data_IF_210223175804
#
_entry.id   IF_210223175804
#
_cell.length_a   1.000
_cell.length_b   1.000
_cell.length_c   1.000
_cell.angle_alpha   90.00
_cell.angle_beta   90.00
_cell.angle_gamma   90.00
#
_symmetry.space_group_name_H-M   'P 1'
#
loop_
_entity.id
_entity.type
_entity.pdbx_description
1 polymer ?
#
# COMPACT_ATOMS: atom_id res chain seq x y z
N UNK A 1 -17.80 10.27 25.90
CA UNK A 1 -17.60 10.01 24.37
C UNK A 1 -16.19 9.87 24.60
N UNK A 2 -15.25 8.98 24.47
CA UNK A 2 -14.09 8.82 24.30
C UNK A 2 -13.29 9.86 23.12
N UNK A 3 -12.44 11.02 23.08
CA UNK A 3 -12.46 11.81 21.95
C UNK A 3 -11.11 10.98 21.27
N UNK A 4 -11.75 10.60 20.00
CA UNK A 4 -10.51 10.14 19.43
C UNK A 4 -9.23 11.06 18.90
N UNK A 5 -8.14 10.32 19.92
CA UNK A 5 -6.94 11.33 19.35
C UNK A 5 -6.36 11.09 18.10
N UNK A 6 -6.52 12.33 17.50
CA UNK A 6 -5.52 12.33 16.18
C UNK A 6 -4.36 11.21 15.89
N UNK A 7 -4.42 10.64 15.27
CA UNK A 7 -3.15 10.12 14.97
C UNK A 7 -1.88 10.75 14.74
N UNK A 8 -0.50 10.48 14.96
CA UNK A 8 0.88 10.74 15.27
C UNK A 8 1.32 11.18 14.03
N UNK A 9 0.90 10.27 13.34
CA UNK A 9 1.45 10.18 11.78
C UNK A 9 0.92 8.46 11.14
N UNK A 10 1.33 8.70 9.84
CA UNK A 10 0.66 7.51 8.66
C UNK A 10 2.05 6.48 8.95
N UNK A 11 1.89 5.82 9.15
CA UNK A 11 3.01 4.26 8.44
C UNK A 11 2.28 3.56 7.29
N UNK A 12 2.83 3.16 6.02
CA UNK A 12 2.70 2.78 4.81
C UNK A 12 3.50 1.62 5.02
N UNK A 13 3.37 0.38 4.80
CA UNK A 13 4.24 -0.79 4.77
C UNK A 13 3.76 -1.38 3.48
N UNK A 14 4.76 -1.57 2.57
CA UNK A 14 4.56 -2.59 1.49
C UNK A 14 5.26 -3.47 1.45
N UNK A 15 5.53 -4.93 0.52
CA UNK A 15 6.37 -5.91 0.65
C UNK A 15 6.90 -5.57 -1.33
N UNK A 16 7.80 -5.44 -1.00
CA UNK A 16 8.89 -6.02 -2.50
C UNK A 16 9.32 -7.32 -2.70
N UNK A 17 9.32 -7.81 -3.67
CA UNK A 17 10.20 -8.66 -3.44
C UNK A 17 9.12 -10.10 -3.88
N UNK A 18 9.91 -11.23 -3.15
CA UNK A 18 9.56 -12.46 -3.42
C UNK A 18 8.91 -12.81 -1.80
N UNK A 19 7.91 -13.82 -1.58
CA UNK A 19 7.15 -14.13 -0.57
C UNK A 19 7.95 -14.98 0.19
N UNK A 20 8.45 -14.58 1.70
CA UNK A 20 8.55 -15.29 2.82
C UNK A 20 8.02 -15.44 3.81
N UNK A 21 8.29 -16.62 4.53
CA UNK A 21 7.44 -16.69 5.76
C UNK A 21 7.65 -15.55 6.63
N UNK A 22 8.60 -14.93 6.84
CA UNK A 22 8.48 -13.82 8.30
C UNK A 22 7.63 -12.50 7.49
N UNK A 23 7.35 -12.48 7.01
CA UNK A 23 7.17 -11.00 6.38
C UNK A 23 5.66 -10.85 6.91
N UNK A 24 4.35 -11.79 6.80
CA UNK A 24 2.92 -11.48 8.22
C UNK A 24 3.42 -11.35 9.05
N UNK A 25 4.19 -11.91 9.85
CA UNK A 25 4.42 -12.09 11.25
C UNK A 25 4.82 -10.72 11.26
N UNK A 26 6.24 -9.95 10.73
CA UNK A 26 6.82 -8.56 10.66
C UNK A 26 5.97 -7.57 10.35
N UNK A 27 4.74 -7.56 9.19
CA UNK A 27 4.15 -6.88 9.43
C UNK A 27 2.94 -6.79 10.41
N UNK A 28 2.73 -7.62 11.35
CA UNK A 28 1.61 -7.86 12.22
C UNK A 28 2.47 -7.23 13.69
N UNK A 29 4.22 -6.63 14.25
CA UNK A 29 4.79 -7.06 14.70
C UNK A 29 5.20 -5.59 14.61
N UNK A 30 5.22 -4.77 13.68
CA UNK A 30 5.20 -3.24 13.09
C UNK A 30 3.88 -2.63 13.42
N UNK A 31 2.68 -3.22 12.87
CA UNK A 31 1.52 -2.82 13.62
C UNK A 31 1.30 -3.01 14.87
N UNK A 32 0.93 -3.63 15.50
CA UNK A 32 0.62 -3.67 16.55
C UNK A 32 1.47 -2.36 17.44
N UNK A 33 3.23 -2.55 17.73
CA UNK A 33 4.26 -1.60 17.83
C UNK A 33 3.33 -0.08 17.71
N UNK A 34 3.02 0.21 16.24
CA UNK A 34 2.78 1.45 15.71
C UNK A 34 1.30 1.91 16.21
N UNK A 35 0.30 1.44 16.31
CA UNK A 35 -1.07 1.83 16.78
C UNK A 35 -0.94 1.91 18.27
N UNK A 36 0.11 1.03 19.36
CA UNK A 36 0.06 1.44 20.27
C UNK A 36 1.07 2.92 20.82
N UNK A 37 1.76 2.99 19.65
CA UNK A 37 2.59 4.17 19.93
C UNK A 37 1.50 5.80 19.34
N UNK A 38 0.76 5.25 18.68
CA UNK A 38 -0.61 6.68 18.22
C UNK A 38 -0.32 6.67 17.00
N UNK A 39 0.20 5.71 15.93
CA UNK A 39 0.11 6.04 14.79
C UNK A 39 -0.88 5.17 14.10
N UNK A 40 -1.50 5.90 12.78
CA UNK A 40 -2.03 5.13 11.79
C UNK A 40 -1.25 4.27 10.94
N UNK A 41 -1.45 3.07 10.50
CA UNK A 41 -0.78 2.03 9.87
C UNK A 41 -1.66 1.63 8.43
N UNK A 42 -1.13 1.42 6.88
CA UNK A 42 -1.29 1.46 5.80
C UNK A 42 -0.84 0.33 5.21
N UNK A 43 -1.32 -1.15 4.93
CA UNK A 43 -0.77 -2.13 4.03
C UNK A 43 -0.77 -1.53 2.72
N UNK A 44 0.27 -1.44 2.05
CA UNK A 44 -0.01 -1.15 0.54
C UNK A 44 -0.44 -2.76 -0.04
N UNK A 45 -1.34 -2.83 -0.59
CA UNK A 45 -1.33 -4.24 -1.69
C UNK A 45 -0.28 -3.62 -2.68
N UNK A 46 0.27 -5.31 -3.15
CA UNK A 46 0.46 -5.46 -4.80
C UNK A 46 1.97 -4.74 -4.77
N UNK A 47 2.44 -4.55 -3.62
CA UNK A 47 4.09 -3.48 -3.96
C UNK A 47 3.65 -2.32 -4.48
N UNK A 48 4.54 -1.81 -5.02
CA UNK A 48 4.45 -0.49 -6.18
C UNK A 48 3.30 -0.49 -6.96
N UNK A 49 2.79 -2.00 -7.66
CA UNK A 49 1.80 -2.08 -8.50
C UNK A 49 0.29 -1.47 -8.15
N UNK A 50 0.10 -1.72 -6.64
CA UNK A 50 -0.80 -1.12 -5.96
C UNK A 50 -1.19 0.01 -6.07
N UNK A 51 -0.36 1.09 -5.06
CA UNK A 51 -0.09 2.29 -4.95
C UNK A 51 -0.19 3.19 -6.20
N UNK A 52 0.48 2.48 -7.83
CA UNK A 52 0.33 3.64 -8.77
C UNK A 52 -1.23 3.35 -9.53
N UNK A 53 -1.49 2.15 -8.88
CA UNK A 53 -3.19 2.12 -9.47
C UNK A 53 -4.40 2.87 -8.84
N UNK A 54 -4.09 3.52 -7.32
CA UNK A 54 -4.90 4.52 -6.75
C UNK A 54 -5.84 5.60 -7.22
N UNK A 55 -6.36 5.43 -7.74
CA UNK A 55 -7.56 6.64 -7.64
C UNK A 55 -7.29 7.67 -6.42
N UNK A 56 -7.46 8.59 -7.18
CA UNK A 56 -7.42 10.17 -5.60
C UNK A 56 -9.07 10.12 -5.46
N UNK A 57 -10.27 9.47 -5.64
CA UNK A 57 -11.30 9.39 -5.27
C UNK A 57 -11.92 8.81 -4.08
N UNK A 58 -12.65 9.63 -3.25
CA UNK A 58 -13.00 9.08 -2.02
C UNK A 58 -14.60 8.10 -2.00
N UNK A 59 -15.16 8.34 -3.35
CA UNK A 59 -16.04 7.30 -3.69
C UNK A 59 -15.48 5.78 -4.55
N UNK A 60 -14.02 6.21 -5.33
CA UNK A 60 -13.28 4.60 -5.50
C UNK A 60 -13.06 4.12 -4.54
N UNK A 61 -13.16 2.66 -5.34
CA UNK A 61 -12.93 1.52 -3.75
C UNK A 61 -11.40 1.14 -4.44
N UNK A 62 -10.72 1.58 -3.89
CA UNK A 62 -9.27 1.59 -3.17
C UNK A 62 -8.70 0.30 -2.70
N UNK A 63 -10.04 -0.90 -2.09
CA UNK A 63 -9.75 -2.04 -1.25
C UNK A 63 -8.70 -2.25 -2.08
N UNK A 64 -8.35 -3.26 -3.37
CA UNK A 64 -7.18 -3.86 -3.96
C UNK A 64 -5.71 -3.05 -3.71
N UNK A 65 -5.62 -1.64 -3.71
CA UNK A 65 -4.46 -0.97 -3.24
C UNK A 65 -3.99 -1.17 -2.51
N UNK A 66 -4.82 -0.75 -1.19
CA UNK A 66 -4.42 -0.46 0.11
C UNK A 66 -5.29 -1.19 0.62
N UNK A 67 -4.67 -1.39 2.21
CA UNK A 67 -6.35 -1.84 3.48
C UNK A 67 -5.46 -0.43 4.79
N UNK A 68 -6.24 -0.56 5.68
CA UNK A 68 -6.10 0.24 7.11
C UNK A 68 -5.28 -1.38 7.59
N UNK A 69 -4.54 -1.18 8.39
CA UNK A 69 -3.90 -2.22 9.43
C UNK A 69 -4.10 -2.29 10.71
N UNK A 70 -5.45 -2.56 11.12
CA UNK A 70 -5.97 -2.93 12.32
C UNK A 70 -5.26 -4.14 13.11
N UNK A 71 -4.98 -4.18 14.46
CA UNK A 71 -4.86 -5.28 15.41
C UNK A 71 -5.52 -5.97 14.84
N UNK A 72 -7.13 -6.34 15.12
CA UNK A 72 -7.61 -7.50 14.49
C UNK A 72 -7.41 -8.50 12.76
N UNK A 73 -7.04 -7.45 11.96
CA UNK A 73 -6.62 -7.57 10.51
C UNK A 73 -5.42 -8.10 10.34
N UNK A 74 -4.32 -7.60 11.33
CA UNK A 74 -2.81 -8.55 11.91
C UNK A 74 -3.08 -9.57 12.73
N UNK A 75 -3.55 -9.99 13.22
CA UNK A 75 -4.08 -11.18 14.43
C UNK A 75 -4.82 -12.09 13.18
N UNK A 76 -5.53 -11.81 12.61
CA UNK A 76 -6.56 -12.88 11.53
C UNK A 76 -5.48 -13.38 10.52
N UNK A 77 -4.51 -12.57 9.87
CA UNK A 77 -3.83 -12.76 8.77
C UNK A 77 -2.39 -12.81 8.71
N UNK A 78 -2.16 -12.91 10.11
CA UNK A 78 -0.15 -13.00 10.19
C UNK A 78 -0.07 -14.49 9.93
N UNK A 79 -0.58 -15.23 10.24
CA UNK A 79 -0.48 -17.11 9.87
C UNK A 79 -0.83 -17.67 8.45
N UNK A 80 -1.12 -16.77 7.80
CA UNK A 80 -1.00 -17.27 6.14
C UNK A 80 0.11 -17.26 5.56
N UNK A 81 -0.17 -18.14 4.62
CA UNK A 81 1.13 -18.02 3.50
C UNK A 81 0.92 -17.29 3.23
N UNK A 82 2.58 -16.87 2.29
CA UNK A 82 3.05 -15.38 1.64
C UNK A 82 2.79 -14.22 2.55
N UNK A 83 2.50 -13.17 1.54
CA UNK A 83 2.25 -12.21 2.35
C UNK A 83 0.62 -11.30 1.64
N UNK A 84 0.18 -11.24 2.81
CA UNK A 84 -1.23 -10.79 2.93
C UNK A 84 -1.53 -9.36 2.25
N UNK A 85 -0.60 -9.12 1.84
CA UNK A 85 -0.29 -7.63 0.98
C UNK A 85 -0.25 -8.30 -0.08
N UNK A 86 0.19 -9.09 -0.64
CA UNK A 86 0.35 -9.48 -2.07
C UNK A 86 2.49 -8.71 -2.47
N UNK A 87 3.08 -9.28 -3.11
CA UNK A 87 4.17 -9.04 -3.82
C UNK A 87 4.41 -8.84 -5.39
N UNK A 88 4.36 -7.66 -5.74
CA UNK A 88 4.96 -7.26 -7.25
C UNK A 88 6.31 -6.66 -7.35
N UNK A 89 7.16 -7.32 -8.58
CA UNK A 89 8.31 -6.29 -8.75
C UNK A 89 8.29 -5.46 -9.61
N UNK A 90 7.85 -4.13 -9.26
CA UNK A 90 7.19 -2.77 -10.22
C UNK A 90 8.30 -2.47 -10.06
N UNK A 91 8.71 -1.45 -10.64
CA UNK A 91 9.58 -0.51 -10.59
C UNK A 91 8.35 0.85 -10.74
N UNK A 92 8.05 1.84 -9.92
CA UNK A 92 7.66 3.01 -10.48
C UNK A 92 8.41 4.13 -11.52
N UNK A 93 10.18 4.06 -11.64
CA UNK A 93 10.64 4.48 -12.66
C UNK A 93 10.80 4.07 -13.80
N UNK A 94 9.97 2.84 -14.13
CA UNK A 94 10.83 1.91 -15.35
C UNK A 94 9.36 1.07 -15.28
N UNK A 95 8.15 2.11 -15.90
CA UNK A 95 6.78 1.17 -16.58
C UNK A 95 6.57 1.32 -17.61
N UNK A 96 6.57 -0.09 -18.39
CA UNK A 96 5.92 -0.21 -20.00
C UNK A 96 4.68 0.23 -20.09
N UNK A 97 4.30 0.79 -21.33
CA UNK A 97 2.87 1.58 -21.42
C UNK A 97 1.93 0.79 -21.12
N UNK A 98 1.88 -0.84 -21.24
CA UNK A 98 1.26 -1.76 -20.99
C UNK A 98 0.86 -2.03 -19.57
N UNK A 99 1.82 -1.45 -18.73
CA UNK A 99 1.84 -1.97 -17.31
C UNK A 99 1.08 -0.56 -16.29
N UNK A 100 0.66 1.00 -17.34
CA UNK A 100 0.06 2.03 -17.17
C UNK A 100 -1.42 1.57 -16.63
N UNK A 101 -1.75 2.28 -15.31
CA UNK A 101 -2.72 2.56 -14.89
C UNK A 101 -3.89 3.06 -16.30
N UNK A 102 -5.01 2.47 -16.27
CA UNK A 102 -6.37 2.43 -17.24
C UNK A 102 -6.40 4.36 -16.88
N UNK A 103 -6.12 4.81 -15.93
CA UNK A 103 -6.39 6.57 -15.75
C UNK A 103 -5.40 7.39 -16.09
N UNK A 104 -4.19 6.77 -16.12
CA UNK A 104 -3.15 7.14 -16.59
C UNK A 104 -2.85 7.37 -18.17
N UNK A 105 -3.30 6.41 -18.45
CA UNK A 105 -2.84 6.37 -19.87
C UNK A 105 -2.92 7.42 -21.02
N UNK A 106 -3.67 8.43 -20.64
CA UNK A 106 -4.16 10.01 -21.19
C UNK A 106 -2.60 10.82 -20.89
N UNK A 107 -2.11 10.47 -19.82
CA UNK A 107 -1.01 10.98 -19.57
C UNK A 107 0.35 10.53 -20.26
N UNK A 108 0.32 9.40 -19.89
CA UNK A 108 1.54 8.58 -20.09
C UNK A 108 1.66 7.84 -21.00
N UNK A 109 2.05 8.45 -22.31
CA UNK A 109 1.97 7.48 -23.72
C UNK A 109 3.05 6.54 -24.18
N UNK A 110 4.58 6.96 -23.63
CA UNK A 110 5.70 6.77 -23.79
C UNK A 110 5.94 5.02 -23.78
N UNK A 111 6.99 4.46 -24.63
CA UNK A 111 7.03 2.99 -24.42
C UNK A 111 7.35 2.40 -22.72
N UNK A 112 7.82 3.93 -22.40
CA UNK A 112 8.36 3.32 -21.01
C UNK A 112 8.09 5.02 -20.16
N UNK A 113 7.23 4.66 -19.03
CA UNK A 113 6.85 6.14 -18.40
C UNK A 113 7.75 5.64 -16.80
N UNK A 114 7.83 7.04 -16.09
CA UNK A 114 8.04 6.99 -14.45
C UNK A 114 6.94 7.61 -13.78
N UNK A 115 6.60 7.11 -13.45
CA UNK A 115 5.07 7.52 -12.45
C UNK A 115 5.40 7.47 -10.89
N UNK A 116 6.89 7.52 -10.86
CA UNK A 116 7.13 7.83 -9.46
C UNK A 116 6.67 9.18 -8.49
N UNK A 117 6.30 10.73 -9.66
CA UNK A 117 5.26 11.62 -9.31
C UNK A 117 4.00 11.03 -9.07
N UNK A 118 3.41 10.07 -9.56
CA UNK A 118 2.04 9.90 -9.08
C UNK A 118 2.33 8.83 -7.91
N UNK A 119 3.08 8.16 -7.67
CA UNK A 119 3.11 7.31 -6.15
C UNK A 119 3.62 8.20 -5.33
N UNK A 120 3.97 9.36 -5.38
CA UNK A 120 4.32 10.11 -4.47
C UNK A 120 3.01 10.97 -4.12
N UNK A 121 2.37 11.32 -4.84
CA UNK A 121 0.78 12.20 -4.98
C UNK A 121 -0.08 11.08 -4.63
N UNK A 122 -0.20 9.78 -4.66
CA UNK A 122 -0.67 8.90 -4.10
C UNK A 122 -0.81 8.93 -2.95
N UNK A 123 0.37 8.75 -1.87
CA UNK A 123 1.13 8.70 -0.91
C UNK A 123 0.23 9.55 -0.11
N UNK A 124 0.63 11.04 -0.81
CA UNK A 124 -0.14 12.42 0.07
C UNK A 124 -1.64 12.11 0.50
N UNK A 125 -2.34 11.10 -0.77
CA UNK A 125 -3.75 11.53 -0.51
C UNK A 125 -4.29 10.49 0.73
N UNK A 126 -3.96 9.58 0.83
CA UNK A 126 -3.66 8.20 2.32
C UNK A 126 -3.69 8.62 3.03
#
# INVERSE_FOLDING_TARGET
>A
MAKLKKPKGIIGILTGGGDVPGLNPAIRAVTIRAIREGYKVIGLRRGWKGIMEVVRDKKFDNSMNYIELSKEVVNRKARTGGTFLHSFRTRPSTVPLVDVPEHLKDTYKDEINDLTPEVMKNLEWL
#
